data_IF_992335845919
#
_entry.id   IF_992335845919
#
_cell.length_a   1.000
_cell.length_b   1.000
_cell.length_c   1.000
_cell.angle_alpha   90.00
_cell.angle_beta   90.00
_cell.angle_gamma   90.00
#
_symmetry.space_group_name_H-M   'P 1'
#
loop_
_entity.id
_entity.type
_entity.pdbx_description
1 polymer ?
#
# COMPACT_ATOMS: atom_id res chain seq x y z
N UNK A 1 4.18 7.16 16.94
CA UNK A 1 4.97 7.60 17.81
C UNK A 1 5.80 8.13 17.14
N UNK A 2 6.27 9.78 16.74
CA UNK A 2 7.24 10.30 15.87
C UNK A 2 7.88 10.65 16.77
N UNK A 3 9.65 10.57 15.97
CA UNK A 3 10.46 11.08 16.37
C UNK A 3 10.63 13.00 16.13
N UNK A 4 10.67 13.70 16.55
CA UNK A 4 10.51 14.85 16.54
C UNK A 4 12.32 15.83 17.06
N UNK A 5 12.81 16.35 15.91
CA UNK A 5 13.73 17.24 16.10
C UNK A 5 13.82 18.52 16.30
N UNK A 6 13.93 19.29 17.24
CA UNK A 6 14.35 20.76 17.18
C UNK A 6 15.28 21.69 16.47
N UNK A 7 15.53 22.02 15.59
CA UNK A 7 16.90 22.75 14.58
C UNK A 7 17.13 23.83 15.13
N UNK A 8 17.94 24.35 14.35
CA UNK A 8 19.26 25.59 15.60
C UNK A 8 17.93 26.70 15.19
N UNK A 9 17.19 26.89 13.94
CA UNK A 9 15.95 27.85 14.17
C UNK A 9 14.60 27.45 14.99
N UNK A 10 14.73 26.50 15.42
CA UNK A 10 13.31 25.97 16.43
C UNK A 10 12.70 25.92 15.60
N UNK A 11 12.42 25.07 14.37
CA UNK A 11 11.61 24.73 13.47
C UNK A 11 11.62 22.97 14.07
N UNK A 12 10.37 22.49 14.20
CA UNK A 12 10.31 21.16 14.02
C UNK A 12 10.14 19.98 13.13
N UNK A 13 11.20 19.51 12.91
CA UNK A 13 11.45 18.69 11.70
C UNK A 13 10.97 17.20 12.00
N UNK A 14 10.34 16.21 11.42
CA UNK A 14 9.99 14.82 11.46
C UNK A 14 11.16 13.90 11.48
N UNK A 15 11.73 12.67 11.77
CA UNK A 15 12.80 11.89 11.80
C UNK A 15 11.76 11.03 10.74
N UNK A 16 11.93 11.38 8.96
CA UNK A 16 10.88 10.33 8.84
C UNK A 16 11.66 8.35 8.26
N UNK A 17 12.99 8.41 8.32
CA UNK A 17 14.00 7.01 8.30
C UNK A 17 15.04 7.19 9.23
N UNK A 18 15.66 6.12 10.13
CA UNK A 18 16.82 5.94 10.62
C UNK A 18 17.57 4.93 10.10
N UNK A 19 18.81 5.34 9.59
CA UNK A 19 19.65 4.51 9.22
C UNK A 19 20.84 3.83 10.19
N UNK A 20 21.57 2.88 10.14
CA UNK A 20 23.06 2.37 10.21
C UNK A 20 23.70 2.26 9.67
N UNK A 21 25.01 2.98 10.01
CA UNK A 21 26.29 2.70 8.92
C UNK A 21 26.81 1.38 9.28
N UNK A 22 27.03 -0.05 8.12
CA UNK A 22 27.73 -1.09 9.11
C UNK A 22 29.15 -0.72 8.50
N UNK A 23 30.08 -1.82 8.86
CA UNK A 23 31.34 -1.98 8.95
C UNK A 23 31.87 -1.39 7.31
N UNK A 24 30.98 -2.08 6.33
CA UNK A 24 31.42 -1.96 4.92
C UNK A 24 31.36 -0.39 4.44
N UNK A 25 30.42 0.65 5.42
CA UNK A 25 29.83 2.11 5.20
C UNK A 25 28.79 2.06 4.30
N UNK A 26 27.79 0.78 3.90
CA UNK A 26 26.43 0.79 3.71
C UNK A 26 25.83 1.31 4.40
N UNK A 27 24.34 2.11 4.40
CA UNK A 27 23.41 1.94 5.11
C UNK A 27 22.50 0.94 4.96
N UNK A 28 21.79 0.90 6.50
CA UNK A 28 21.18 0.09 6.49
C UNK A 28 19.67 0.59 7.43
N UNK A 29 18.84 0.58 6.85
CA UNK A 29 17.45 0.76 7.07
C UNK A 29 17.42 0.60 8.21
N UNK A 30 16.76 1.50 9.61
CA UNK A 30 16.32 0.27 11.17
C UNK A 30 14.63 0.80 10.47
N UNK A 31 13.91 -0.59 10.73
CA UNK A 31 12.71 -0.66 10.52
C UNK A 31 12.01 -0.31 12.17
N UNK A 32 12.90 -0.89 13.55
CA UNK A 32 12.64 -0.80 14.60
C UNK A 32 12.87 -0.17 15.73
N UNK A 33 13.19 1.45 16.24
CA UNK A 33 14.40 1.57 17.11
C UNK A 33 12.93 1.27 18.74
N UNK A 34 13.96 0.76 19.28
CA UNK A 34 13.81 0.75 20.89
C UNK A 34 14.84 0.86 21.82
N UNK A 35 14.19 1.69 23.21
CA UNK A 35 15.43 2.07 24.22
C UNK A 35 14.99 1.46 25.31
N UNK A 36 15.59 1.21 26.31
CA UNK A 36 15.25 0.64 27.61
C UNK A 36 15.27 1.54 28.13
N UNK A 37 14.37 1.24 28.93
CA UNK A 37 13.46 2.30 30.31
C UNK A 37 14.73 2.13 31.54
N UNK A 38 14.27 3.09 32.24
CA UNK A 38 14.82 2.74 33.96
C UNK A 38 14.57 1.30 34.76
N UNK A 39 12.53 1.31 34.17
CA UNK A 39 11.83 0.04 34.48
C UNK A 39 12.52 -1.29 33.52
N UNK A 40 13.97 -1.17 33.14
CA UNK A 40 14.06 -2.17 32.10
C UNK A 40 13.33 -2.48 31.14
N UNK A 41 12.30 -2.25 30.79
CA UNK A 41 11.74 -2.46 29.59
C UNK A 41 12.02 -1.56 28.40
N UNK A 42 11.68 -2.69 27.32
CA UNK A 42 12.07 -2.27 26.05
C UNK A 42 10.58 -0.57 25.47
N UNK A 43 11.23 0.29 25.27
CA UNK A 43 9.86 1.24 24.93
C UNK A 43 10.72 1.64 23.35
N UNK A 44 9.37 0.87 22.64
CA UNK A 44 9.36 1.84 20.59
C UNK A 44 9.25 2.89 20.60
N UNK A 45 10.30 3.77 20.20
CA UNK A 45 10.73 5.15 20.22
C UNK A 45 10.46 5.48 18.60
N UNK A 46 10.90 4.71 17.74
CA UNK A 46 10.74 4.78 16.50
C UNK A 46 9.97 3.41 15.34
N UNK A 47 9.46 3.33 14.83
CA UNK A 47 8.75 2.62 13.87
C UNK A 47 8.48 2.74 12.49
N UNK A 48 9.02 2.53 11.81
CA UNK A 48 9.02 2.70 10.20
C UNK A 48 7.25 1.99 9.54
N UNK A 49 6.56 3.38 9.79
CA UNK A 49 5.05 2.99 9.19
C UNK A 49 5.31 3.28 7.81
N UNK A 50 4.88 2.47 6.95
CA UNK A 50 4.20 3.09 5.32
C UNK A 50 2.49 2.72 5.39
N UNK A 51 1.50 4.19 5.80
CA UNK A 51 0.26 3.50 5.98
C UNK A 51 -0.32 3.91 4.53
N UNK A 52 -0.76 2.75 4.28
CA UNK A 52 -1.38 3.03 2.71
C UNK A 52 -3.09 2.61 2.89
N UNK A 53 -3.75 3.78 2.12
CA UNK A 53 -4.78 3.74 1.54
C UNK A 53 -5.12 3.64 0.35
N UNK A 54 -6.43 3.64 0.46
CA UNK A 54 -7.16 3.74 -1.69
C UNK A 54 -8.50 4.44 -1.51
N UNK A 55 -8.57 5.36 -3.06
CA UNK A 55 -9.11 6.08 -2.76
C UNK A 55 -11.09 5.91 -2.50
N UNK A 56 -11.00 4.31 -2.69
CA UNK A 56 -12.12 3.50 -2.29
C UNK A 56 -11.83 2.07 -2.36
N UNK A 57 -12.33 1.37 -1.57
CA UNK A 57 -12.26 0.41 -0.61
C UNK A 57 -13.33 -0.88 -0.93
N UNK A 58 -14.15 -0.23 -2.10
CA UNK A 58 -15.50 -0.90 -2.77
C UNK A 58 -15.62 -0.45 -3.88
N UNK A 59 -15.86 -1.34 -5.01
CA UNK A 59 -15.79 -0.64 -6.21
C UNK A 59 -17.32 -1.33 -7.23
N UNK A 60 -18.10 -0.88 -7.11
CA UNK A 60 -19.53 -1.50 -8.06
C UNK A 60 -19.14 -0.86 -9.77
N UNK A 61 -19.35 -1.96 -10.46
CA UNK A 61 -19.61 -1.54 -12.32
C UNK A 61 -19.69 -2.79 -12.94
N UNK A 62 -21.07 -2.22 -13.62
CA UNK A 62 -22.12 -2.53 -14.87
C UNK A 62 -21.26 -2.22 -16.08
N UNK A 63 -21.31 -3.34 -16.90
CA UNK A 63 -21.66 -3.19 -18.30
C UNK A 63 -22.07 -4.02 -19.37
N UNK A 64 -22.72 -3.69 -20.16
CA UNK A 64 -23.84 -4.90 -20.82
C UNK A 64 -23.17 -5.61 -21.52
N UNK A 65 -21.75 -5.77 -21.84
CA UNK A 65 -20.92 -6.41 -22.34
C UNK A 65 -19.48 -6.77 -21.52
N UNK A 66 -19.06 -8.27 -21.66
CA UNK A 66 -17.57 -7.99 -21.37
C UNK A 66 -16.50 -7.60 -21.71
N UNK A 67 -15.42 -7.04 -21.77
CA UNK A 67 -15.21 -7.18 -20.47
C UNK A 67 -15.83 -5.82 -19.55
N UNK A 68 -16.30 -6.08 -18.09
CA UNK A 68 -16.82 -4.62 -17.74
C UNK A 68 -15.45 -4.44 -16.75
N UNK A 69 -15.25 -3.01 -16.92
CA UNK A 69 -14.26 -2.12 -16.61
C UNK A 69 -14.65 -1.48 -15.10
N UNK A 70 -13.75 -1.40 -14.07
CA UNK A 70 -14.13 -0.39 -13.05
C UNK A 70 -13.68 1.03 -13.32
N UNK A 71 -14.31 1.59 -12.57
CA UNK A 71 -13.62 3.30 -12.10
C UNK A 71 -12.22 3.02 -11.60
N UNK A 72 -11.20 4.47 -11.85
CA UNK A 72 -10.29 3.94 -11.16
C UNK A 72 -10.56 4.21 -10.17
N UNK A 73 -8.78 3.62 -9.09
CA UNK A 73 -8.74 3.87 -7.78
C UNK A 73 -7.14 4.08 -7.92
N UNK A 74 -7.24 5.07 -6.80
CA UNK A 74 -5.52 5.52 -6.89
C UNK A 74 -5.24 5.33 -5.23
N UNK A 75 -4.12 4.65 -5.02
CA UNK A 75 -3.55 4.47 -3.74
C UNK A 75 -2.80 5.53 -3.27
N UNK A 76 -2.96 6.09 -2.05
CA UNK A 76 -1.88 7.39 -1.66
C UNK A 76 -1.24 6.28 -0.31
N UNK A 77 -0.04 6.70 -0.05
CA UNK A 77 1.22 6.26 1.19
C UNK A 77 1.52 7.52 1.96
N UNK A 78 1.72 7.33 3.01
CA UNK A 78 1.56 8.01 3.93
C UNK A 78 3.11 7.70 4.85
N UNK A 79 3.83 8.29 5.37
CA UNK A 79 5.30 8.23 5.69
C UNK A 79 6.37 7.37 4.37
N UNK A 80 7.36 6.06 5.05
CA UNK A 80 7.46 5.89 3.83
C UNK A 80 9.11 6.27 3.52
N UNK A 81 9.88 5.95 2.47
CA UNK A 81 10.28 7.31 1.38
C UNK A 81 10.68 6.54 0.06
N UNK A 82 9.95 7.94 -1.12
CA UNK A 82 9.62 7.33 -1.90
C UNK A 82 11.16 7.13 -2.91
N UNK A 83 10.86 6.59 -3.93
CA UNK A 83 10.19 6.21 -4.89
C UNK A 83 9.39 5.29 -4.30
N UNK A 84 7.96 4.91 -4.57
CA UNK A 84 7.37 3.31 -4.12
C UNK A 84 7.19 2.66 -5.03
N UNK A 85 6.96 1.59 -4.87
CA UNK A 85 7.10 0.65 -6.27
C UNK A 85 5.63 -0.37 -5.89
N UNK A 86 4.56 -0.48 -6.59
CA UNK A 86 3.32 -0.80 -6.77
C UNK A 86 3.36 -1.77 -7.02
N UNK A 87 2.67 -3.06 -6.64
CA UNK A 87 2.21 -4.50 -7.48
C UNK A 87 0.72 -5.25 -7.05
N UNK A 88 -0.34 -4.60 -8.15
CA UNK A 88 -1.37 -5.08 -8.22
C UNK A 88 -1.19 -6.34 -8.56
N UNK A 89 -2.57 -7.60 -7.42
CA UNK A 89 -2.47 -8.79 -7.80
C UNK A 89 -3.59 -9.51 -7.81
N UNK A 90 -4.61 -10.09 -8.00
CA UNK A 90 -5.72 -10.75 -7.75
C UNK A 90 -5.52 -11.87 -6.60
N UNK A 91 -6.25 -11.73 -5.31
CA UNK A 91 -6.17 -12.19 -4.08
C UNK A 91 -7.52 -13.53 -4.44
N UNK A 92 -8.75 -13.13 -4.92
CA UNK A 92 -9.42 -13.89 -5.35
C UNK A 92 -10.87 -13.33 -6.24
N UNK A 93 -11.44 -14.27 -6.73
CA UNK A 93 -12.19 -14.33 -7.81
C UNK A 93 -13.35 -15.11 -7.45
N UNK A 94 -14.62 -14.71 -8.29
CA UNK A 94 -15.89 -15.43 -7.89
C UNK A 94 -16.81 -15.04 -9.32
N UNK A 95 -17.05 -15.99 -9.50
CA UNK A 95 -17.83 -15.68 -11.01
C UNK A 95 -17.89 -15.06 -12.02
N UNK A 96 -16.54 -14.83 -12.08
CA UNK A 96 -15.78 -14.07 -13.44
C UNK A 96 -14.66 -15.22 -13.87
N UNK A 97 -14.18 -15.31 -15.39
CA UNK A 97 -13.22 -15.98 -15.99
C UNK A 97 -11.84 -15.66 -15.39
N UNK A 98 -11.69 -14.14 -15.46
CA UNK A 98 -10.25 -13.26 -14.76
C UNK A 98 -10.73 -12.16 -14.44
N UNK A 99 -9.83 -11.71 -13.73
CA UNK A 99 -9.79 -10.34 -13.13
C UNK A 99 -8.75 -9.62 -13.20
N UNK A 100 -8.32 -8.44 -13.61
CA UNK A 100 -6.84 -7.89 -13.48
C UNK A 100 -6.89 -6.55 -13.43
N UNK A 101 -5.44 -5.91 -12.87
CA UNK A 101 -5.19 -4.39 -12.77
C UNK A 101 -5.06 -4.23 -14.32
N UNK A 102 -5.20 -3.08 -15.12
CA UNK A 102 -4.69 -2.65 -15.80
C UNK A 102 -3.88 -2.27 -16.03
N UNK A 103 -3.31 -1.45 -15.13
CA UNK A 103 -1.93 -0.40 -14.62
C UNK A 103 -1.47 -0.90 -13.55
N UNK A 104 -1.21 -2.47 -13.03
CA UNK A 104 -0.47 -3.07 -11.99
C UNK A 104 0.61 -2.82 -11.14
N UNK A 105 1.61 -1.94 -11.89
CA UNK A 105 2.44 -1.18 -11.32
C UNK A 105 2.69 0.10 -10.67
N UNK A 106 1.50 0.96 -10.60
CA UNK A 106 1.13 2.18 -11.12
C UNK A 106 0.22 2.58 -9.84
N UNK A 107 -0.03 3.48 -9.01
CA UNK A 107 -0.77 3.79 -7.76
C UNK A 107 -1.83 4.14 -8.26
N UNK A 108 -1.86 4.35 -9.53
CA UNK A 108 -3.42 4.70 -10.42
C UNK A 108 -3.96 3.77 -10.98
N UNK A 109 -4.93 2.41 -11.02
CA UNK A 109 -5.46 1.70 -12.19
C UNK A 109 -7.02 1.31 -12.07
N UNK A 110 -7.31 0.64 -13.24
CA UNK A 110 -8.92 0.42 -13.28
C UNK A 110 -8.69 -0.86 -13.21
N UNK A 111 -9.73 -1.84 -12.91
CA UNK A 111 -10.00 -3.11 -12.52
C UNK A 111 -10.54 -3.64 -13.97
N UNK A 112 -10.01 -4.59 -14.96
CA UNK A 112 -10.78 -5.34 -16.06
C UNK A 112 -11.25 -7.08 -15.22
N UNK A 113 -12.70 -7.00 -15.93
CA UNK A 113 -13.12 -8.71 -15.77
C UNK A 113 -13.83 -9.32 -16.45
N UNK A 114 -13.19 -10.39 -17.23
CA UNK A 114 -13.89 -10.76 -18.20
C UNK A 114 -14.72 -12.04 -17.45
N UNK A 115 -15.32 -12.52 -18.17
CA UNK A 115 -16.58 -13.67 -18.30
C UNK A 115 -17.57 -13.50 -17.08
N UNK A 116 -18.03 -11.94 -16.99
CA UNK A 116 -19.24 -12.19 -16.05
C UNK A 116 -20.50 -11.97 -16.79
N UNK A 117 -20.97 -13.23 -15.83
CA UNK A 117 -22.43 -13.37 -16.39
C UNK A 117 -23.51 -12.43 -16.20
N UNK A 118 -24.59 -12.68 -16.98
CA UNK A 118 -25.67 -11.93 -17.43
C UNK A 118 -26.74 -11.42 -16.09
N UNK A 119 -27.01 -12.42 -15.11
CA UNK A 119 -27.63 -12.56 -13.80
C UNK A 119 -27.49 -12.75 -12.64
N UNK A 120 -25.25 -12.35 -12.63
CA UNK A 120 -24.86 -12.49 -11.22
C UNK A 120 -23.72 -11.98 -10.98
N UNK A 121 -23.78 -11.48 -9.94
CA UNK A 121 -22.89 -10.61 -9.86
C UNK A 121 -21.42 -11.43 -10.04
N UNK A 122 -20.09 -11.36 -10.75
CA UNK A 122 -18.64 -11.41 -10.21
C UNK A 122 -18.55 -10.43 -8.96
N UNK A 123 -17.94 -10.94 -8.03
CA UNK A 123 -16.73 -11.01 -6.75
C UNK A 123 -15.43 -11.03 -7.32
N UNK A 124 -14.33 -10.03 -6.67
CA UNK A 124 -12.91 -10.22 -6.82
C UNK A 124 -12.20 -9.16 -5.78
N UNK A 125 -11.36 -9.89 -5.32
CA UNK A 125 -10.21 -8.90 -4.14
C UNK A 125 -8.99 -8.95 -4.94
N UNK A 126 -8.76 -7.43 -5.24
CA UNK A 126 -7.52 -6.97 -5.77
C UNK A 126 -6.59 -6.67 -4.74
N UNK A 127 -5.55 -6.90 -4.65
CA UNK A 127 -4.47 -6.19 -3.67
C UNK A 127 -2.91 -5.57 -4.02
N UNK A 128 -2.83 -4.09 -3.83
CA UNK A 128 -1.68 -3.30 -3.68
C UNK A 128 -0.74 -3.98 -3.10
N UNK A 129 0.31 -4.45 -3.61
CA UNK A 129 1.47 -4.80 -2.36
C UNK A 129 2.90 -3.16 -2.64
N UNK A 130 3.00 -2.38 -1.75
CA UNK A 130 3.56 -1.24 -2.21
C UNK A 130 4.83 -1.52 -1.31
N UNK A 131 5.90 -1.07 -1.61
CA UNK A 131 7.82 -1.21 -1.02
C UNK A 131 8.30 0.25 -1.29
N UNK A 132 8.52 0.77 -0.74
CA UNK A 132 9.28 2.24 -0.02
C UNK A 132 10.85 2.00 -0.60
N UNK A 133 11.63 2.53 -0.94
CA UNK A 133 12.82 2.45 -1.57
C UNK A 133 14.24 2.09 -0.60
N UNK A 134 13.50 2.15 1.02
CA UNK A 134 14.18 1.10 1.73
C UNK A 134 13.70 -0.19 1.77
N UNK A 135 12.81 -0.45 1.29
CA UNK A 135 12.31 -1.90 1.28
C UNK A 135 11.32 -2.32 2.03
N UNK A 136 11.05 -1.09 3.04
CA UNK A 136 9.79 -1.70 3.63
C UNK A 136 8.24 -1.61 2.85
N UNK A 137 7.78 -2.71 3.13
CA UNK A 137 6.43 -2.54 2.56
C UNK A 137 5.09 -2.39 3.20
N UNK A 138 3.78 -2.08 2.53
CA UNK A 138 2.80 -1.98 3.23
C UNK A 138 1.48 -2.48 2.19
N UNK A 139 0.28 -2.76 2.35
CA UNK A 139 -0.35 -3.36 1.18
C UNK A 139 -2.35 -2.71 1.39
N UNK A 140 -2.83 -2.72 0.83
CA UNK A 140 -3.92 -2.25 1.11
C UNK A 140 -5.35 -3.15 -0.09
N UNK A 141 -6.29 -3.83 -0.02
CA UNK A 141 -7.26 -4.44 -1.04
C UNK A 141 -8.36 -3.44 -1.13
N UNK A 142 -8.68 -3.91 -2.69
CA UNK A 142 -10.33 -3.42 -3.08
C UNK A 142 -10.92 -4.40 -3.38
N UNK A 143 -11.96 -4.33 -2.87
CA UNK A 143 -13.29 -5.40 -2.90
C UNK A 143 -14.18 -4.65 -4.40
N UNK A 144 -13.98 -5.51 -5.22
CA UNK A 144 -14.93 -5.07 -6.97
C UNK A 144 -16.09 -6.07 -7.06
N UNK A 145 -16.44 -5.50 -7.35
CA UNK A 145 -18.15 -5.95 -7.97
C UNK A 145 -18.28 -6.07 -8.78
N UNK A 146 -18.31 -6.62 -10.08
CA UNK A 146 -18.96 -6.56 -11.50
C UNK A 146 -20.46 -7.09 -11.86
N UNK A 147 -21.29 -6.32 -12.94
CA UNK A 147 -22.25 -6.55 -12.91
C UNK A 147 -22.31 -6.49 -14.27
N UNK A 148 -23.50 -7.17 -15.03
CA UNK A 148 -24.00 -7.03 -16.84
C UNK A 148 -25.33 -7.31 -16.72
#
# INVERSE_FOLDING_TARGET
MTIEIKDQDKFTRQIRAIAIKGAGGLLHSIGVLRIRGHDESLHEIFCHKLEVSVSSPLIQSYARHNPVISSAVTVQVLGGLPPYQHRWSLVNCQNADSVMALSPFSATTTFRADGVPHKRAASAYLRDDITDQNGFTGSVEVHCIFTR
#
